data_IF_311670143955
#
_entry.id   IF_311670143955
#
_cell.length_a   1.000
_cell.length_b   1.000
_cell.length_c   1.000
_cell.angle_alpha   90.00
_cell.angle_beta   90.00
_cell.angle_gamma   90.00
#
_symmetry.space_group_name_H-M   'P 1'
#
loop_
_entity.id
_entity.type
_entity.pdbx_description
1 polymer ?
#
# COMPACT_ATOMS: atom_id res chain seq x y z
N UNK A 1 14.43 14.04 14.34
CA UNK A 1 14.00 13.97 12.97
C UNK A 1 14.18 15.63 13.09
N UNK A 2 15.22 16.43 11.89
CA UNK A 2 15.11 17.90 11.67
C UNK A 2 13.56 18.05 10.97
N UNK A 3 13.76 18.64 10.73
CA UNK A 3 12.38 19.39 9.85
C UNK A 3 12.20 18.88 8.70
N UNK A 4 13.77 19.32 8.02
CA UNK A 4 13.76 19.26 6.62
C UNK A 4 13.51 17.57 6.16
N UNK A 5 13.90 16.80 7.12
CA UNK A 5 13.86 15.25 6.96
C UNK A 5 12.29 14.18 6.72
N UNK A 6 11.84 15.33 8.15
CA UNK A 6 9.93 14.94 8.30
C UNK A 6 9.37 15.36 6.85
N UNK A 7 10.09 16.52 6.62
CA UNK A 7 9.35 17.09 4.94
C UNK A 7 9.54 16.14 3.64
N UNK A 8 10.94 15.49 3.37
CA UNK A 8 11.54 14.87 2.13
C UNK A 8 10.19 13.59 2.98
N UNK A 9 10.41 13.01 3.97
CA UNK A 9 9.61 11.67 4.06
C UNK A 9 8.69 12.02 3.83
N UNK A 10 7.78 13.17 4.50
CA UNK A 10 5.99 13.25 3.83
C UNK A 10 6.26 13.52 2.49
N UNK A 11 7.15 14.30 2.06
CA UNK A 11 6.97 14.16 0.19
C UNK A 11 6.83 12.80 -0.67
N UNK A 12 8.21 11.93 0.35
CA UNK A 12 8.35 10.26 -0.86
C UNK A 12 6.75 9.64 -0.23
N UNK A 13 6.30 9.93 0.72
CA UNK A 13 5.08 9.12 1.25
C UNK A 13 3.81 9.50 0.18
N UNK A 14 4.03 10.74 0.06
CA UNK A 14 2.84 11.34 -1.16
C UNK A 14 2.98 11.19 -2.36
N UNK A 15 4.18 10.88 -3.20
CA UNK A 15 4.71 10.45 -4.13
C UNK A 15 4.48 9.01 -4.71
N UNK A 16 4.70 7.85 -3.54
CA UNK A 16 4.20 6.65 -3.64
C UNK A 16 2.61 6.27 -3.77
N UNK A 17 2.16 7.47 -2.68
CA UNK A 17 0.57 7.38 -2.76
C UNK A 17 0.05 7.47 -3.82
N UNK A 18 0.95 8.52 -4.94
CA UNK A 18 0.09 8.80 -5.77
C UNK A 18 0.32 8.57 -7.09
N UNK A 19 1.76 7.74 -6.94
CA UNK A 19 1.69 7.50 -8.01
C UNK A 19 2.14 5.90 -8.27
N UNK A 20 2.54 5.34 -7.21
CA UNK A 20 2.24 3.96 -7.05
C UNK A 20 4.00 3.19 -7.33
N UNK A 21 4.68 3.89 -7.80
CA UNK A 21 6.08 3.49 -8.41
C UNK A 21 6.53 2.70 -7.40
N UNK A 22 6.47 3.03 -5.61
CA UNK A 22 7.02 1.64 -5.36
C UNK A 22 6.08 0.40 -5.07
N UNK A 23 6.53 -0.49 -5.91
CA UNK A 23 5.77 -2.01 -5.79
C UNK A 23 6.76 -2.62 -5.60
N UNK A 24 6.17 -4.23 -4.86
CA UNK A 24 6.70 -5.05 -4.54
C UNK A 24 5.70 -6.49 -4.79
N UNK A 25 6.19 -7.72 -4.85
CA UNK A 25 5.12 -8.83 -4.45
C UNK A 25 6.17 -9.34 -3.33
N UNK A 26 4.95 -10.00 -2.46
CA UNK A 26 4.90 -10.50 -1.17
C UNK A 26 5.61 -11.98 -1.24
N UNK A 27 6.13 -12.12 -0.09
CA UNK A 27 6.24 -13.65 -0.09
C UNK A 27 5.08 -14.83 0.31
N UNK A 28 4.97 -15.63 -1.28
CA UNK A 28 3.64 -16.53 -0.80
C UNK A 28 2.67 -16.92 0.39
N UNK A 29 2.34 -16.61 0.11
CA UNK A 29 1.21 -17.17 1.58
C UNK A 29 0.80 -18.47 1.16
N UNK A 30 0.98 -19.29 2.41
CA UNK A 30 -0.10 -20.76 2.99
C UNK A 30 -1.51 -20.54 3.01
N UNK A 31 -2.63 -20.76 2.21
CA UNK A 31 -3.89 -20.37 2.66
C UNK A 31 -4.39 -22.09 3.69
N UNK A 32 -5.24 -21.63 4.58
CA UNK A 32 -5.66 -22.46 5.55
C UNK A 32 -6.95 -23.02 5.69
N UNK A 33 -7.28 -23.68 5.47
CA UNK A 33 -9.05 -24.57 5.43
C UNK A 33 -9.68 -23.78 6.82
N UNK A 34 -10.65 -23.34 5.97
CA UNK A 34 -11.02 -22.04 6.93
C UNK A 34 -11.26 -21.19 7.75
N UNK A 35 -9.70 -20.74 6.83
CA UNK A 35 -9.19 -19.24 7.31
C UNK A 35 -9.61 -18.37 6.24
N UNK A 36 -9.96 -17.12 6.67
CA UNK A 36 -10.25 -16.23 5.58
C UNK A 36 -9.20 -14.96 5.79
N UNK A 37 -8.14 -14.62 6.91
CA UNK A 37 -7.79 -13.63 7.09
C UNK A 37 -6.69 -13.94 6.88
N UNK A 38 -5.69 -13.28 6.57
CA UNK A 38 -4.19 -13.09 6.06
C UNK A 38 -3.58 -12.11 6.50
N UNK A 39 -2.39 -12.52 6.77
CA UNK A 39 -1.52 -10.80 6.72
C UNK A 39 -0.95 -10.82 6.04
N UNK A 40 -0.48 -9.51 5.75
CA UNK A 40 0.05 -8.91 4.58
C UNK A 40 1.79 -8.14 5.36
N UNK A 41 2.32 -9.23 4.92
CA UNK A 41 4.14 -8.52 5.77
C UNK A 41 4.80 -8.06 4.98
N UNK A 42 4.71 -6.56 4.84
CA UNK A 42 5.68 -5.94 3.55
C UNK A 42 7.17 -5.79 4.45
N UNK A 43 8.08 -5.69 3.58
CA UNK A 43 9.77 -5.51 3.94
C UNK A 43 9.53 -3.93 4.99
N UNK A 44 10.43 -4.38 5.84
CA UNK A 44 10.76 -3.57 7.35
C UNK A 44 10.73 -2.00 6.98
N UNK A 45 10.24 -0.95 7.30
CA UNK A 45 9.67 -0.14 7.07
C UNK A 45 9.00 0.80 5.94
N UNK A 46 8.37 -0.22 5.91
CA UNK A 46 7.15 0.00 4.80
C UNK A 46 5.58 -0.62 5.56
N UNK A 47 4.51 -0.02 4.86
CA UNK A 47 3.28 -0.10 4.50
C UNK A 47 2.79 -0.41 2.95
N UNK A 48 1.77 -1.25 3.25
CA UNK A 48 1.23 -1.31 1.82
C UNK A 48 0.06 -0.33 1.87
N UNK A 49 -0.26 0.14 0.77
CA UNK A 49 -0.93 1.44 0.56
C UNK A 49 -2.24 0.87 -0.20
N UNK A 50 -1.99 0.10 -1.21
CA UNK A 50 -2.93 -0.96 -2.09
C UNK A 50 -2.38 -1.96 -2.68
N UNK A 51 -3.24 -2.94 -2.87
CA UNK A 51 -3.16 -4.42 -3.05
C UNK A 51 -3.54 -4.06 -4.80
N UNK A 52 -2.39 -4.53 -5.57
CA UNK A 52 -2.69 -4.31 -7.02
C UNK A 52 -3.32 -5.57 -7.89
N UNK A 53 -2.88 -6.49 -7.48
CA UNK A 53 -3.38 -7.47 -8.06
C UNK A 53 -3.19 -9.03 -6.67
N UNK A 54 -4.14 -10.29 -6.61
CA UNK A 54 -3.65 -11.28 -5.93
C UNK A 54 -3.91 -12.64 -6.74
N UNK A 55 -3.36 -13.95 -6.69
CA UNK A 55 -3.28 -15.08 -7.53
C UNK A 55 -3.30 -15.56 -6.40
N UNK A 56 -4.21 -16.92 -6.58
CA UNK A 56 -4.34 -18.08 -6.29
C UNK A 56 -4.54 -19.58 -6.32
N UNK A 57 -3.31 -20.10 -6.84
CA UNK A 57 -3.18 -21.04 -7.14
C UNK A 57 -2.74 -20.69 -9.52
N UNK A 58 -2.41 -19.78 -9.11
CA UNK A 58 -2.19 -19.17 -10.56
C UNK A 58 -3.40 -17.84 -11.03
N UNK A 59 -4.45 -18.36 -10.23
CA UNK A 59 -5.93 -17.91 -11.03
C UNK A 59 -5.64 -16.14 -10.48
N UNK A 60 -6.38 -15.62 -11.32
CA UNK A 60 -6.89 -13.93 -10.58
C UNK A 60 -7.39 -13.42 -10.20
N UNK A 61 -7.94 -13.30 -8.50
CA UNK A 61 -8.54 -12.74 -8.37
C UNK A 61 -8.86 -11.63 -8.28
N UNK A 62 -10.82 -11.32 -8.42
CA UNK A 62 -11.41 -10.02 -8.14
C UNK A 62 -11.12 -9.48 -6.95
N UNK A 63 -10.63 -8.03 -7.07
CA UNK A 63 -10.84 -7.15 -6.04
C UNK A 63 -12.50 -6.83 -5.42
N UNK A 64 -13.06 -6.94 -4.31
CA UNK A 64 -14.05 -6.82 -3.49
C UNK A 64 -14.33 -5.83 -2.12
N UNK A 65 -14.94 -4.52 -2.24
CA UNK A 65 -15.46 -4.25 -1.24
C UNK A 65 -16.17 -5.00 0.00
N UNK A 66 -15.63 -4.82 1.00
CA UNK A 66 -16.69 -5.30 2.44
C UNK A 66 -17.99 -5.42 2.44
N UNK A 67 -18.40 -4.05 1.71
CA UNK A 67 -20.05 -3.77 1.94
C UNK A 67 -20.56 -4.40 0.49
N UNK A 68 -19.90 -4.27 -0.47
CA UNK A 68 -20.65 -5.20 -1.66
C UNK A 68 -20.37 -6.59 -1.84
N UNK A 69 -19.42 -6.99 -0.80
CA UNK A 69 -19.35 -8.41 -0.46
C UNK A 69 -20.52 -8.95 0.83
N UNK A 70 -20.88 -8.21 1.42
CA UNK A 70 -21.89 -8.42 3.04
C UNK A 70 -23.13 -8.40 2.18
N UNK A 71 -23.69 -7.26 0.85
CA UNK A 71 -24.53 -7.29 0.69
C UNK A 71 -24.88 -8.36 -0.43
N UNK A 72 -24.01 -9.28 -0.80
CA UNK A 72 -24.04 -9.88 -1.94
C UNK A 72 -23.61 -10.96 -1.68
N UNK A 73 -23.45 -11.65 -0.74
CA UNK A 73 -22.87 -12.77 0.31
C UNK A 73 -22.76 -12.95 1.21
N UNK A 74 -23.86 -12.07 2.19
CA UNK A 74 -23.94 -12.45 3.41
C UNK A 74 -24.00 -13.31 4.51
N UNK A 75 -23.80 -14.51 3.68
CA UNK A 75 -23.89 -15.66 4.53
C UNK A 75 -21.60 -16.61 4.08
N UNK A 76 -21.19 -15.24 4.05
CA UNK A 76 -19.92 -16.24 2.93
C UNK A 76 -19.02 -16.50 4.30
N UNK A 77 -19.25 -16.14 5.54
CA UNK A 77 -18.45 -16.92 6.31
C UNK A 77 -18.61 -18.24 6.61
N UNK A 78 -19.87 -18.63 7.08
CA UNK A 78 -20.71 -19.90 6.81
C UNK A 78 -19.87 -20.98 6.67
N UNK A 79 -19.39 -22.27 7.02
CA UNK A 79 -18.73 -23.36 6.69
C UNK A 79 -19.32 -23.89 5.03
N UNK A 80 -20.94 -23.59 4.94
CA UNK A 80 -21.50 -24.16 3.77
C UNK A 80 -20.84 -23.40 2.54
N UNK A 81 -20.36 -22.33 2.59
CA UNK A 81 -19.97 -21.42 1.91
C UNK A 81 -18.30 -21.30 1.66
N UNK A 82 -17.81 -21.83 1.91
CA UNK A 82 -16.13 -22.50 1.68
C UNK A 82 -16.07 -23.13 0.36
N UNK A 83 -15.49 -22.73 -0.28
CA UNK A 83 -15.08 -22.84 -1.47
C UNK A 83 -13.29 -22.57 -1.93
N UNK A 84 -13.22 -22.46 -3.11
CA UNK A 84 -12.05 -22.01 -3.90
C UNK A 84 -12.44 -20.67 -3.57
N UNK A 85 -11.23 -19.62 -3.24
CA UNK A 85 -10.94 -18.25 -3.39
C UNK A 85 -11.00 -17.72 -4.98
N UNK A 86 -12.17 -16.40 -4.84
CA UNK A 86 -12.57 -15.93 -6.14
C UNK A 86 -12.41 -14.68 -6.25
N UNK A 87 -12.12 -14.17 -4.84
CA UNK A 87 -12.29 -12.52 -4.75
C UNK A 87 -11.25 -12.21 -3.35
N UNK A 88 -10.89 -11.23 -3.25
CA UNK A 88 -10.04 -10.75 -2.38
C UNK A 88 -10.72 -9.50 -1.64
N UNK A 89 -10.73 -8.93 -0.39
CA UNK A 89 -10.43 -7.88 0.28
C UNK A 89 -9.34 -7.46 0.98
N UNK A 90 -9.61 -5.83 0.91
CA UNK A 90 -8.14 -5.37 1.75
C UNK A 90 -8.75 -4.79 2.82
N UNK A 91 -8.33 -5.50 3.39
CA UNK A 91 -9.10 -4.61 5.50
C UNK A 91 -8.84 -3.84 5.38
N UNK A 92 -7.03 -3.76 6.04
CA UNK A 92 -6.07 -3.11 6.47
C UNK A 92 -4.70 -2.88 5.82
N UNK A 93 -3.95 -1.73 6.27
CA UNK A 93 -2.39 -2.05 6.35
C UNK A 93 -1.95 -3.26 6.44
N UNK A 94 -2.19 -4.16 7.08
CA UNK A 94 -1.75 -5.38 7.35
C UNK A 94 -2.47 -6.67 6.92
N UNK A 95 -3.78 -6.53 6.76
CA UNK A 95 -4.70 -7.94 7.00
C UNK A 95 -5.75 -7.75 5.25
N UNK A 96 -5.65 -8.74 4.92
CA UNK A 96 -6.65 -9.10 3.71
C UNK A 96 -7.57 -10.28 4.01
N UNK A 97 -8.77 -10.44 3.26
CA UNK A 97 -9.59 -11.87 3.53
C UNK A 97 -9.51 -12.73 1.77
N UNK A 98 -9.60 -13.68 1.51
CA UNK A 98 -9.91 -14.55 0.48
C UNK A 98 -11.58 -14.66 0.89
N UNK A 99 -12.52 -14.84 -0.54
CA UNK A 99 -13.34 -15.05 -0.38
C UNK A 99 -13.92 -15.82 -2.00
N UNK A 100 -14.17 -17.10 -1.52
CA UNK A 100 -14.81 -17.85 -0.57
C UNK A 100 -13.96 -18.47 0.43
N UNK A 101 -13.97 -18.59 1.41
CA UNK A 101 -13.47 -18.91 2.81
C UNK A 101 -12.53 -20.21 1.82
N UNK A 102 -11.54 -20.51 2.00
CA UNK A 102 -10.78 -21.32 1.89
C UNK A 102 -11.18 -22.76 2.34
N UNK A 103 -11.04 -23.89 1.47
CA UNK A 103 -11.92 -25.19 1.82
C UNK A 103 -10.50 -26.06 2.22
N UNK A 104 -9.40 -25.99 1.38
CA UNK A 104 -8.01 -26.72 1.56
C UNK A 104 -7.32 -25.95 1.99
N UNK A 105 -6.23 -26.58 2.74
CA UNK A 105 -5.32 -25.93 3.26
C UNK A 105 -3.83 -26.28 2.19
N UNK A 106 -3.06 -25.15 1.37
CA UNK A 106 -2.31 -25.34 0.31
C UNK A 106 -1.40 -24.00 0.06
N UNK A 107 -0.47 -24.96 0.42
CA UNK A 107 1.37 -24.17 0.85
C UNK A 107 1.42 -23.15 -0.49
N UNK A 108 1.75 -21.98 -0.52
CA UNK A 108 2.31 -21.10 -1.29
C UNK A 108 1.30 -20.89 -2.39
N UNK A 109 0.21 -21.11 -1.91
CA UNK A 109 -0.85 -21.04 -3.04
C UNK A 109 -1.57 -19.53 -3.37
N UNK A 110 -1.09 -18.29 -2.44
CA UNK A 110 -1.31 -17.15 -2.74
C UNK A 110 -0.04 -16.14 -2.47
N UNK A 111 -0.18 -15.55 -4.46
CA UNK A 111 0.79 -14.61 -4.29
C UNK A 111 0.47 -13.30 -4.66
N UNK A 112 0.80 -12.27 -4.35
CA UNK A 112 0.39 -10.67 -4.24
C UNK A 112 1.47 -9.37 -4.39
N UNK A 113 1.04 -8.87 -5.35
CA UNK A 113 1.78 -7.88 -5.59
C UNK A 113 0.80 -6.47 -5.11
N UNK A 114 1.92 -5.73 -4.35
CA UNK A 114 1.50 -4.42 -3.79
C UNK A 114 1.79 -2.87 -4.34
N UNK A 115 1.35 -2.13 -3.80
CA UNK A 115 1.95 -0.50 -4.09
C UNK A 115 2.65 -0.43 -2.06
N UNK A 116 3.73 -0.03 -2.38
CA UNK A 116 4.31 0.17 -0.74
C UNK A 116 4.02 1.46 -0.59
N UNK A 117 3.97 2.08 0.46
CA UNK A 117 5.19 3.68 0.86
C UNK A 117 5.49 3.14 2.00
N UNK A 118 6.76 4.27 2.52
CA UNK A 118 7.55 3.89 3.74
C UNK A 118 6.09 4.25 4.85
N UNK A 119 7.08 3.92 5.99
CA UNK A 119 6.20 4.39 7.21
C UNK A 119 6.70 5.88 7.63
N UNK A 120 6.00 6.58 8.34
CA UNK A 120 6.29 7.74 9.10
C UNK A 120 7.36 8.30 10.11
N UNK A 121 7.65 6.67 10.45
CA UNK A 121 8.80 6.73 11.41
C UNK A 121 9.77 6.08 10.32
N UNK A 122 9.75 5.61 8.87
CA UNK A 122 10.97 5.26 8.56
C UNK A 122 12.13 6.21 8.28
N UNK A 123 13.83 5.88 8.08
CA UNK A 123 14.71 6.54 8.41
C UNK A 123 15.44 6.30 6.74
N UNK A 124 14.79 5.54 5.97
CA UNK A 124 15.47 4.69 4.57
C UNK A 124 14.11 4.50 3.67
N UNK A 125 14.64 5.07 2.47
CA UNK A 125 13.62 5.00 1.65
C UNK A 125 14.63 3.42 0.27
N UNK A 126 13.74 3.35 -0.79
CA UNK A 126 14.67 2.78 -1.74
C UNK A 126 15.44 3.36 -2.40
N UNK A 127 16.74 3.07 -2.87
CA UNK A 127 17.59 3.93 -3.29
C UNK A 127 16.66 4.11 -4.52
N UNK A 128 16.75 3.13 -5.92
CA UNK A 128 15.57 3.32 -6.73
C UNK A 128 14.87 4.31 -6.86
N UNK A 129 13.93 5.01 -5.73
CA UNK A 129 12.64 5.86 -5.90
C UNK A 129 13.68 6.75 -5.44
N UNK A 130 14.57 7.06 -4.68
CA UNK A 130 15.03 8.64 -4.23
C UNK A 130 16.32 8.86 -5.41
N UNK A 131 16.69 7.75 -6.13
CA UNK A 131 17.51 8.22 -7.61
C UNK A 131 16.55 8.85 -8.92
N UNK A 132 15.67 7.59 -9.05
CA UNK A 132 14.89 7.71 -10.20
C UNK A 132 13.85 9.30 -10.23
N UNK A 133 13.57 9.45 -8.66
CA UNK A 133 12.52 10.51 -8.29
C UNK A 133 13.07 11.91 -7.86
N UNK A 134 14.07 12.15 -7.85
CA UNK A 134 14.89 13.16 -7.13
C UNK A 134 14.42 14.63 -7.02
N UNK A 135 14.15 15.22 -8.56
CA UNK A 135 13.61 15.79 -8.48
C UNK A 135 12.21 16.41 -8.26
N UNK A 136 11.11 15.40 -8.09
CA UNK A 136 10.06 15.33 -7.82
C UNK A 136 10.10 15.49 -6.46
N UNK A 137 11.18 15.02 -5.86
CA UNK A 137 11.06 14.53 -4.22
C UNK A 137 11.70 16.22 -3.45
N UNK A 138 12.63 16.93 -4.35
CA UNK A 138 13.13 18.18 -3.97
C UNK A 138 12.06 18.93 -3.76
N UNK A 139 11.61 19.05 -5.10
CA UNK A 139 10.87 20.08 -5.77
C UNK A 139 9.30 20.38 -4.43
N UNK A 140 8.63 18.95 -4.33
CA UNK A 140 7.90 18.99 -2.91
C UNK A 140 8.12 18.97 -2.05
N UNK A 141 9.33 19.03 -1.40
CA UNK A 141 9.80 19.19 -0.08
C UNK A 141 10.07 20.96 -0.18
N UNK A 142 10.48 21.80 -1.01
CA UNK A 142 10.97 22.36 -0.71
C UNK A 142 9.24 23.39 -1.24
N UNK A 143 8.36 22.98 -1.51
CA UNK A 143 7.08 23.64 -1.94
C UNK A 143 6.29 23.10 -0.36
N UNK A 144 6.95 22.20 0.26
CA UNK A 144 6.35 22.02 1.54
C UNK A 144 6.62 23.28 3.11
N UNK A 145 8.39 23.11 2.94
CA UNK A 145 9.24 24.21 3.51
C UNK A 145 8.52 25.66 3.23
N UNK A 146 8.34 26.07 1.85
CA UNK A 146 8.62 27.12 1.63
C UNK A 146 7.16 28.07 2.18
N UNK A 147 5.96 26.85 2.10
CA UNK A 147 4.90 27.35 2.95
C UNK A 147 4.60 27.38 4.01
N UNK A 148 5.55 27.39 5.15
CA UNK A 148 5.58 27.08 6.73
C UNK A 148 6.07 28.32 7.14
N UNK A 149 4.44 29.07 7.66
CA UNK A 149 4.57 30.18 8.20
C UNK A 149 5.29 30.33 9.46
N UNK A 150 5.71 31.87 9.65
CA UNK A 150 6.51 32.27 10.67
C UNK A 150 8.26 32.10 10.82
N UNK A 151 8.42 31.28 9.23
CA UNK A 151 10.08 31.04 9.12
C UNK A 151 10.72 32.02 8.10
N UNK A 152 11.56 32.55 8.46
CA UNK A 152 12.77 33.29 7.43
C UNK A 152 12.71 32.88 5.79
N UNK A 153 12.65 31.34 5.72
CA UNK A 153 12.65 31.26 4.27
C UNK A 153 11.13 30.71 4.14
N UNK A 154 9.98 31.41 4.74
CA UNK A 154 9.17 31.22 4.19
C UNK A 154 8.77 32.56 2.96
N UNK A 155 7.92 31.54 1.08
CA UNK A 155 8.28 32.52 0.05
C UNK A 155 6.76 31.97 -0.41
N UNK A 156 5.66 32.28 0.15
CA UNK A 156 4.34 31.37 -0.72
C UNK A 156 4.16 31.81 -1.98
N UNK A 157 5.22 32.20 -3.04
CA UNK A 157 5.53 32.60 -4.75
C UNK A 157 5.56 31.58 -5.07
N UNK A 158 7.16 31.58 -4.02
CA UNK A 158 8.27 30.47 -4.48
C UNK A 158 7.61 29.35 -4.76
N UNK A 159 6.80 29.02 -3.25
CA UNK A 159 5.95 27.75 -3.34
C UNK A 159 5.12 27.08 -3.98
N UNK A 160 4.78 28.20 -4.95
CA UNK A 160 3.82 27.93 -5.68
C UNK A 160 4.39 27.15 -7.16
N UNK A 161 5.39 27.91 -7.62
CA UNK A 161 6.70 27.48 -8.69
C UNK A 161 6.43 25.92 -8.62
N UNK A 162 7.19 25.35 -7.46
CA UNK A 162 7.43 24.19 -7.13
C UNK A 162 6.13 23.55 -7.48
N UNK A 163 4.96 23.88 -6.81
CA UNK A 163 3.61 22.72 -6.54
C UNK A 163 3.71 22.70 -8.11
N UNK A 164 3.84 23.41 -9.48
CA UNK A 164 3.57 23.67 -10.87
C UNK A 164 4.41 22.39 -11.37
N UNK A 165 6.03 21.98 -10.95
CA UNK A 165 6.70 20.92 -11.41
C UNK A 165 6.65 20.01 -10.57
N UNK A 166 6.24 19.49 -9.16
CA UNK A 166 5.88 18.46 -8.86
C UNK A 166 4.42 17.56 -8.83
#
# INVERSE_FOLDING_TARGET
DSLIESNIRSTVIELCEQTGVYQAELDPITTVSGIYEYDLEPPADTAVHKIMWVLYNGDALEPISTTLLEERKPKWREPSYYGTPEYFVKQSRTLFYLVPVPNETTANSTRLRVQLKPLHTSTSCSDDIMDDHREAIVNGTLFRLLRMPNREWSDLRGADVYRQIY
#
